data_IF_014740452148
#
_entry.id   IF_014740452148
#
_cell.length_a   1.000
_cell.length_b   1.000
_cell.length_c   1.000
_cell.angle_alpha   90.00
_cell.angle_beta   90.00
_cell.angle_gamma   90.00
#
_symmetry.space_group_name_H-M   'P 1'
#
loop_
_entity.id
_entity.type
_entity.pdbx_description
1 polymer ?
#
# COMPACT_ATOMS: atom_id res chain seq x y z
N UNK A 1 -2.30 5.44 1.36
CA UNK A 1 -1.92 6.86 0.48
C UNK A 1 -2.00 6.55 -0.99
N UNK A 2 -1.40 5.73 -1.70
CA UNK A 2 -1.59 6.01 -3.11
C UNK A 2 -2.55 5.87 -3.74
N UNK A 3 -3.74 4.91 -3.29
CA UNK A 3 -5.16 5.11 -3.99
C UNK A 3 -5.95 6.54 -3.50
N UNK A 4 -6.17 7.10 -2.46
CA UNK A 4 -6.23 8.20 -1.81
C UNK A 4 -5.49 9.62 -2.78
N UNK A 5 -4.58 9.31 -2.92
CA UNK A 5 -3.47 10.07 -3.67
C UNK A 5 -4.23 10.33 -5.07
N UNK A 6 -4.37 9.51 -5.59
CA UNK A 6 -4.59 9.64 -7.23
C UNK A 6 -6.14 10.07 -6.85
N UNK A 7 -7.32 9.40 -6.34
CA UNK A 7 -8.89 9.75 -6.06
C UNK A 7 -8.65 11.25 -6.20
N UNK A 8 -7.83 11.99 -5.18
CA UNK A 8 -7.79 13.50 -4.86
C UNK A 8 -7.28 14.39 -5.49
N UNK A 9 -6.02 13.79 -6.26
CA UNK A 9 -5.47 14.21 -7.59
C UNK A 9 -6.58 14.67 -8.83
N UNK A 10 -7.00 13.28 -9.16
CA UNK A 10 -7.93 13.45 -10.05
C UNK A 10 -9.02 14.14 -9.70
N UNK A 11 -9.74 14.08 -8.70
CA UNK A 11 -10.99 14.84 -8.06
C UNK A 11 -10.51 17.02 -8.06
N UNK A 12 -9.22 16.67 -7.76
CA UNK A 12 -8.73 18.05 -7.78
C UNK A 12 -9.13 18.75 -9.58
N UNK A 13 -8.84 18.31 -10.45
CA UNK A 13 -8.84 18.18 -12.01
C UNK A 13 -10.54 18.02 -12.70
N UNK A 14 -11.65 17.40 -11.71
CA UNK A 14 -12.83 17.69 -12.17
C UNK A 14 -13.28 18.93 -12.46
N UNK A 15 -14.64 19.06 -13.28
CA UNK A 15 -15.16 20.49 -13.79
C UNK A 15 -16.27 20.37 -12.60
N UNK A 16 -16.40 19.79 -11.39
CA UNK A 16 -17.66 19.88 -10.53
C UNK A 16 -16.76 20.56 -9.26
N UNK A 17 -17.11 21.74 -9.28
CA UNK A 17 -16.28 22.77 -8.60
C UNK A 17 -16.10 22.30 -6.94
N UNK A 18 -17.51 21.72 -6.81
CA UNK A 18 -17.36 21.33 -5.16
C UNK A 18 -16.25 20.01 -4.93
N UNK A 19 -15.86 19.04 -5.80
CA UNK A 19 -15.14 18.51 -5.87
C UNK A 19 -13.78 18.85 -5.95
N UNK A 20 -13.57 19.91 -6.94
CA UNK A 20 -12.34 20.39 -6.77
C UNK A 20 -11.95 21.12 -5.51
N UNK A 21 -12.98 21.63 -5.06
CA UNK A 21 -12.85 22.94 -3.80
C UNK A 21 -12.17 21.45 -2.78
N UNK A 22 -13.03 20.79 -2.68
CA UNK A 22 -12.57 19.67 -1.43
C UNK A 22 -11.42 19.14 -1.21
N UNK A 23 -10.48 18.33 -2.47
CA UNK A 23 -9.95 17.75 -2.89
C UNK A 23 -8.83 19.15 -2.70
N UNK A 24 -9.04 20.26 -3.17
CA UNK A 24 -8.09 21.55 -2.77
C UNK A 24 -7.44 21.55 -1.49
N UNK A 25 -8.51 21.85 -0.72
CA UNK A 25 -8.32 22.39 0.38
C UNK A 25 -7.78 21.55 1.53
N UNK A 26 -8.68 20.09 0.97
CA UNK A 26 -7.55 19.06 1.91
C UNK A 26 -6.17 19.00 1.65
N UNK A 27 -5.86 19.12 0.61
CA UNK A 27 -4.26 19.10 -0.32
C UNK A 27 -3.15 20.18 0.85
N UNK A 28 -4.00 21.26 0.50
CA UNK A 28 -3.56 22.40 1.13
C UNK A 28 -3.16 22.71 2.46
N UNK A 29 -4.55 22.13 3.22
CA UNK A 29 -4.38 21.81 4.86
C UNK A 29 -3.61 20.74 5.21
N UNK A 30 -3.53 19.55 4.55
CA UNK A 30 -3.20 18.51 5.15
C UNK A 30 -0.96 19.11 5.26
N UNK A 31 -0.84 19.42 3.10
CA UNK A 31 0.56 19.55 3.33
C UNK A 31 1.11 20.98 4.25
N UNK A 32 0.68 21.18 5.00
CA UNK A 32 0.98 22.81 5.41
C UNK A 32 1.22 22.12 6.92
N UNK A 33 0.67 21.16 7.26
CA UNK A 33 0.70 21.25 8.88
C UNK A 33 1.70 19.89 8.84
N UNK A 34 2.23 20.04 10.12
CA UNK A 34 3.16 19.03 10.32
C UNK A 34 3.00 17.98 10.69
N UNK A 35 3.76 16.91 9.96
CA UNK A 35 3.25 15.46 10.03
C UNK A 35 3.14 14.84 11.87
N UNK A 36 4.31 15.04 12.08
CA UNK A 36 4.34 14.64 13.97
C UNK A 36 3.20 15.14 14.22
N UNK A 37 2.46 16.23 14.48
CA UNK A 37 1.21 16.95 14.84
C UNK A 37 -0.27 16.30 14.85
N UNK A 38 -0.19 15.87 13.07
CA UNK A 38 -0.94 15.13 12.54
C UNK A 38 -0.79 13.40 13.06
N UNK A 39 -0.07 12.58 13.76
CA UNK A 39 0.33 11.72 14.29
C UNK A 39 -0.40 11.88 16.00
N UNK A 40 0.40 13.01 16.30
CA UNK A 40 -0.16 13.36 17.84
C UNK A 40 -1.50 13.49 17.91
N UNK A 41 -2.08 14.18 17.20
CA UNK A 41 -3.72 14.60 17.04
C UNK A 41 -4.82 13.34 16.88
N UNK A 42 -3.90 12.61 15.84
CA UNK A 42 -5.09 11.52 15.34
C UNK A 42 -5.14 10.64 16.49
N UNK A 43 -3.79 10.10 16.96
CA UNK A 43 -3.46 9.27 18.13
C UNK A 43 -4.38 9.67 19.47
N UNK A 44 -4.65 10.54 20.09
CA UNK A 44 -5.61 11.65 21.03
C UNK A 44 -6.67 12.01 20.89
N UNK A 45 -7.29 12.00 19.39
CA UNK A 45 -8.63 11.68 19.14
C UNK A 45 -8.89 9.81 19.32
N UNK A 46 -8.26 9.26 19.32
CA UNK A 46 -9.08 7.57 19.14
C UNK A 46 -9.02 7.98 20.71
N UNK A 47 -7.96 7.73 21.51
CA UNK A 47 -8.32 7.93 22.50
C UNK A 47 -9.33 8.94 22.90
N UNK A 48 -9.70 9.78 23.42
CA UNK A 48 -10.35 10.74 23.96
C UNK A 48 -12.16 10.17 23.43
N UNK A 49 -11.90 10.17 21.79
CA UNK A 49 -13.49 9.71 20.93
C UNK A 49 -14.15 8.47 20.93
N UNK A 50 -12.86 7.01 21.21
CA UNK A 50 -13.34 5.52 21.00
C UNK A 50 -13.56 5.41 23.02
N UNK A 51 -15.10 4.33 22.71
CA UNK A 51 -15.34 4.47 24.09
C UNK A 51 -14.42 3.41 24.66
N UNK A 52 -14.70 2.74 26.44
CA UNK A 52 -14.21 2.06 27.23
C UNK A 52 -14.33 0.90 26.78
N UNK A 53 -13.51 -0.22 27.09
CA UNK A 53 -13.53 -1.29 26.77
C UNK A 53 -14.80 -2.39 27.01
N UNK A 54 -15.45 -2.06 28.26
CA UNK A 54 -16.74 -2.66 28.35
C UNK A 54 -17.99 -1.76 27.65
N UNK A 55 -17.97 -0.78 26.84
CA UNK A 55 -18.99 -0.10 25.94
C UNK A 55 -18.51 0.10 24.81
N UNK A 56 -17.61 -1.01 24.27
CA UNK A 56 -17.18 -1.42 23.42
C UNK A 56 -18.13 -1.04 21.74
N UNK A 57 -17.45 -0.07 20.77
CA UNK A 57 -18.50 -0.69 19.91
C UNK A 57 -18.60 -1.79 18.98
N UNK A 58 -19.61 -2.35 18.68
CA UNK A 58 -19.53 -3.69 18.15
C UNK A 58 -20.19 -3.50 16.40
N UNK A 59 -18.96 -4.21 16.18
CA UNK A 59 -19.31 -4.30 14.29
C UNK A 59 -19.45 -5.38 13.54
N UNK A 60 -20.62 -5.81 13.13
CA UNK A 60 -21.45 -6.92 12.95
C UNK A 60 -21.33 -8.45 13.74
N UNK A 61 -21.52 -7.67 15.37
CA UNK A 61 -21.57 -8.45 16.40
C UNK A 61 -19.70 -9.52 16.70
N UNK A 62 -18.67 -9.10 15.90
CA UNK A 62 -17.65 -10.12 15.81
C UNK A 62 -16.36 -9.42 16.04
N UNK A 63 -16.38 -8.13 15.46
CA UNK A 63 -15.24 -6.98 15.53
C UNK A 63 -15.88 -5.99 16.54
N UNK A 64 -14.56 -5.52 17.38
CA UNK A 64 -15.14 -4.31 18.68
C UNK A 64 -13.95 -3.28 18.61
N UNK A 65 -14.59 -2.01 18.57
CA UNK A 65 -14.13 -0.85 18.41
C UNK A 65 -13.91 0.00 19.75
N UNK A 66 -12.53 0.27 20.15
CA UNK A 66 -12.81 0.82 21.77
C UNK A 66 -11.20 1.71 21.72
N UNK A 67 -10.87 2.24 22.92
CA UNK A 67 -10.08 3.31 22.78
C UNK A 67 -8.79 2.43 23.41
N UNK A 68 -8.76 0.93 23.08
CA UNK A 68 -7.52 -0.06 23.05
C UNK A 68 -7.11 -0.80 22.32
N UNK A 69 -7.86 -0.65 21.36
CA UNK A 69 -7.74 -0.91 19.86
C UNK A 69 -9.34 -1.32 19.15
N UNK A 70 -9.16 -2.01 18.04
CA UNK A 70 -9.63 -2.69 17.14
C UNK A 70 -8.90 -4.40 17.14
N UNK A 71 -10.63 -4.92 17.41
CA UNK A 71 -10.46 -6.25 17.54
C UNK A 71 -11.24 -6.52 16.89
N UNK A 72 -10.34 -7.91 15.56
CA UNK A 72 -11.25 -8.81 14.57
C UNK A 72 -10.92 -10.55 14.57
N UNK A 73 -12.55 -10.82 14.62
CA UNK A 73 -11.84 -12.24 14.37
C UNK A 73 -10.80 -12.73 13.70
N UNK A 74 -9.86 -13.60 14.08
CA UNK A 74 -8.35 -14.00 13.95
C UNK A 74 -8.61 -15.45 13.03
N UNK A 75 -8.42 -15.34 11.74
CA UNK A 75 -8.50 -17.17 11.35
C UNK A 75 -7.05 -17.70 11.46
N UNK A 76 -7.87 -19.11 12.51
CA UNK A 76 -5.90 -19.87 13.33
C UNK A 76 -6.76 -21.03 11.81
N UNK A 77 -5.22 -21.00 11.08
CA UNK A 77 -4.96 -22.61 10.53
C UNK A 77 -4.39 -23.29 11.15
N UNK A 78 -4.81 -24.96 11.14
CA UNK A 78 -4.35 -25.87 11.96
C UNK A 78 -3.10 -26.66 11.54
N UNK A 79 -1.96 -27.06 12.06
CA UNK A 79 -0.86 -27.59 11.74
C UNK A 79 -1.12 -27.67 9.98
N UNK A 80 -0.01 -27.45 9.45
CA UNK A 80 0.21 -27.35 7.43
C UNK A 80 0.29 -26.09 7.32
N UNK A 81 0.05 -24.89 7.76
CA UNK A 81 -0.11 -23.32 7.46
C UNK A 81 1.20 -23.24 6.49
N UNK A 82 2.06 -23.71 7.21
CA UNK A 82 3.35 -23.43 6.43
C UNK A 82 3.78 -24.16 4.98
N UNK A 83 3.63 -25.47 5.44
CA UNK A 83 3.26 -26.73 3.93
C UNK A 83 2.33 -25.92 2.99
N UNK A 84 1.74 -25.38 3.36
CA UNK A 84 0.28 -24.67 2.44
C UNK A 84 0.36 -23.65 1.78
N UNK A 85 1.50 -22.37 2.75
CA UNK A 85 1.99 -21.19 2.04
C UNK A 85 2.71 -21.75 0.92
N UNK A 86 3.71 -22.76 0.90
CA UNK A 86 4.83 -23.06 -0.10
C UNK A 86 3.64 -24.02 -1.25
N UNK A 87 2.87 -24.43 -1.02
CA UNK A 87 2.04 -24.92 -2.13
C UNK A 87 1.91 -23.47 -2.63
N UNK A 88 0.90 -23.09 -2.21
CA UNK A 88 0.78 -21.31 -2.78
C UNK A 88 1.76 -20.42 -3.56
N UNK A 89 2.76 -20.69 -2.84
CA UNK A 89 4.19 -20.37 -3.75
C UNK A 89 4.36 -21.20 -5.24
N UNK A 90 4.35 -22.63 -4.97
CA UNK A 90 4.66 -23.31 -6.37
C UNK A 90 3.11 -22.75 -6.77
N UNK A 91 2.19 -23.10 -6.90
CA UNK A 91 1.06 -22.66 -7.29
C UNK A 91 0.94 -21.30 -8.21
N UNK A 92 2.07 -20.29 -7.89
CA UNK A 92 2.03 -18.29 -8.56
C UNK A 92 3.75 -18.82 -9.47
N UNK A 93 4.45 -19.89 -8.68
CA UNK A 93 5.68 -20.22 -9.66
C UNK A 93 4.97 -20.78 -11.01
N UNK A 94 4.86 -21.63 -11.18
CA UNK A 94 4.03 -22.76 -12.55
C UNK A 94 3.16 -21.74 -12.70
N UNK A 95 2.20 -20.67 -12.47
CA UNK A 95 1.60 -19.64 -13.21
C UNK A 95 2.48 -18.79 -14.06
N UNK A 96 3.51 -18.60 -13.38
CA UNK A 96 4.69 -17.16 -13.70
C UNK A 96 5.25 -18.05 -14.70
N UNK A 97 5.70 -19.26 -14.82
CA UNK A 97 6.48 -19.89 -15.76
C UNK A 97 5.63 -20.23 -17.19
N UNK A 98 4.42 -20.97 -16.77
CA UNK A 98 3.43 -20.95 -17.91
C UNK A 98 3.42 -19.63 -18.99
N UNK A 99 3.00 -18.87 -18.12
CA UNK A 99 3.25 -17.61 -18.96
C UNK A 99 4.25 -17.05 -19.85
N UNK A 100 5.62 -17.33 -19.10
CA UNK A 100 6.81 -17.11 -19.50
C UNK A 100 6.88 -17.76 -20.74
N UNK A 101 6.73 -19.17 -20.56
CA UNK A 101 7.39 -20.13 -21.49
C UNK A 101 6.10 -19.92 -22.86
N UNK A 102 4.97 -19.32 -22.52
CA UNK A 102 3.92 -19.13 -23.72
C UNK A 102 3.90 -18.12 -24.62
N UNK A 103 5.01 -16.98 -23.78
CA UNK A 103 5.41 -15.87 -24.71
C UNK A 103 6.54 -16.04 -25.33
N UNK A 104 7.52 -16.87 -24.90
CA UNK A 104 8.83 -17.25 -25.34
C UNK A 104 8.05 -18.17 -26.51
N UNK A 105 7.53 -18.64 -26.82
CA UNK A 105 6.79 -20.15 -27.75
C UNK A 105 5.86 -18.97 -28.86
N UNK A 106 5.51 -17.95 -28.33
CA UNK A 106 4.65 -16.71 -29.62
C UNK A 106 5.86 -15.95 -30.43
N UNK A 107 6.92 -15.43 -29.07
CA UNK A 107 8.21 -14.78 -29.89
C UNK A 107 8.63 -15.68 -30.87
N UNK A 108 8.66 -17.27 -30.60
CA UNK A 108 9.91 -18.11 -31.56
C UNK A 108 8.79 -18.80 -32.74
N UNK A 109 7.45 -18.98 -32.55
CA UNK A 109 6.52 -19.88 -33.44
C UNK A 109 5.36 -18.75 -34.44
N UNK A 110 5.16 -17.41 -33.31
CA UNK A 110 4.20 -17.11 -34.16
C UNK A 110 2.85 -17.24 -33.21
N UNK A 111 2.74 -18.40 -33.13
CA UNK A 111 1.57 -18.72 -32.88
C UNK A 111 1.29 -18.41 -31.29
N UNK A 112 -0.03 -18.28 -30.89
CA UNK A 112 -0.51 -17.94 -29.30
C UNK A 112 -1.32 -19.29 -28.95
N UNK A 113 -0.46 -19.86 -28.18
CA UNK A 113 -1.35 -20.67 -26.84
C UNK A 113 -2.06 -19.87 -25.98
N UNK A 114 -2.78 -20.36 -26.16
CA UNK A 114 -4.04 -19.61 -24.61
C UNK A 114 -3.85 -21.07 -23.95
N UNK A 115 -2.82 -19.79 -22.51
CA UNK A 115 -2.67 -20.75 -21.39
C UNK A 115 -3.55 -20.20 -20.24
N UNK A 116 -4.07 -19.45 -20.55
CA UNK A 116 -5.12 -18.90 -18.92
C UNK A 116 -5.67 -19.85 -18.15
N UNK A 117 -6.32 -21.06 -19.10
CA UNK A 117 -6.74 -21.77 -18.26
C UNK A 117 -5.92 -23.23 -17.63
N UNK A 118 -4.84 -23.38 -17.90
CA UNK A 118 -3.69 -23.71 -16.72
C UNK A 118 -3.23 -23.17 -15.89
N UNK A 119 -3.35 -22.01 -16.12
CA UNK A 119 -2.50 -21.05 -15.10
C UNK A 119 -3.68 -20.94 -13.80
N UNK A 120 -4.97 -20.61 -14.41
CA UNK A 120 -6.02 -20.71 -13.11
C UNK A 120 -6.34 -22.07 -12.49
N UNK A 121 -6.20 -23.08 -13.73
CA UNK A 121 -5.69 -24.53 -12.88
C UNK A 121 -4.82 -24.60 -11.63
N UNK A 122 -3.87 -23.97 -12.32
CA UNK A 122 -2.48 -24.35 -11.16
C UNK A 122 -2.81 -23.20 -10.22
N UNK A 123 -3.14 -21.84 -9.84
CA UNK A 123 -3.72 -21.24 -9.14
C UNK A 123 -4.62 -21.48 -8.25
N UNK A 124 -5.46 -22.36 -8.56
CA UNK A 124 -6.42 -22.85 -7.60
C UNK A 124 -6.18 -24.56 -7.07
N UNK A 125 -6.00 -25.15 -8.58
CA UNK A 125 -6.01 -26.48 -8.17
C UNK A 125 -4.89 -27.26 -6.85
N UNK A 126 -3.62 -26.09 -7.28
CA UNK A 126 -2.40 -26.65 -6.65
C UNK A 126 -2.77 -26.22 -4.84
N UNK A 127 -3.39 -25.10 -4.91
CA UNK A 127 -3.62 -24.68 -3.60
C UNK A 127 -5.04 -26.07 -2.80
N UNK A 128 -6.01 -26.06 -3.56
CA UNK A 128 -7.45 -26.40 -3.01
C UNK A 128 -6.48 -28.33 -3.03
N UNK A 129 -5.59 -28.75 -3.97
CA UNK A 129 -4.99 -30.12 -3.40
C UNK A 129 -4.71 -30.25 -2.07
N UNK A 130 -3.45 -29.01 -1.95
CA UNK A 130 -2.64 -28.92 -0.61
C UNK A 130 -3.78 -28.67 0.36
N UNK A 131 -4.87 -28.34 0.42
CA UNK A 131 -6.00 -27.90 1.28
C UNK A 131 -6.54 -29.55 1.96
N UNK A 132 -6.98 -29.63 1.05
CA UNK A 132 -7.48 -31.27 1.24
C UNK A 132 -6.44 -32.62 1.35
N UNK A 133 -5.60 -32.54 0.69
CA UNK A 133 -4.30 -33.19 1.49
C UNK A 133 -3.77 -33.22 3.18
N UNK A 134 -3.56 -31.46 3.26
CA UNK A 134 -3.13 -31.61 4.31
C UNK A 134 -4.71 -31.73 5.79
N UNK A 135 -6.16 -31.89 5.07
CA UNK A 135 -6.74 -31.71 5.72
C UNK A 135 -7.11 -30.65 6.82
N UNK A 136 -7.06 -29.22 6.18
CA UNK A 136 -6.62 -28.30 7.14
C UNK A 136 -8.00 -27.79 7.29
N UNK A 137 -8.20 -27.17 8.81
CA UNK A 137 -9.39 -26.86 9.06
C UNK A 137 -9.14 -25.26 9.43
N UNK A 138 -9.85 -24.45 8.96
CA UNK A 138 -9.98 -22.69 9.58
C UNK A 138 -10.52 -22.87 11.15
N UNK A 139 -10.40 -22.32 11.98
CA UNK A 139 -11.06 -22.04 12.71
C UNK A 139 -11.25 -20.68 12.83
N UNK A 140 -11.94 -19.31 13.78
CA UNK A 140 -11.86 -18.54 13.82
C UNK A 140 -12.17 -18.21 15.27
N UNK A 141 -10.71 -17.26 15.90
CA UNK A 141 -10.73 -16.92 17.32
C UNK A 141 -11.41 -15.38 16.93
N UNK A 142 -12.25 -15.24 18.35
CA UNK A 142 -13.05 -14.62 18.18
C UNK A 142 -12.76 -13.93 19.30
N UNK A 143 -12.55 -12.08 19.19
CA UNK A 143 -12.58 -11.47 20.35
C UNK A 143 -13.63 -11.68 21.54
N UNK A 144 -12.76 -11.88 22.81
CA UNK A 144 -14.11 -12.01 24.11
C UNK A 144 -13.24 -10.99 25.15
N UNK A 145 -14.10 -10.31 25.99
CA UNK A 145 -14.09 -9.59 27.05
C UNK A 145 -14.10 -10.22 27.91
N UNK A 146 -12.81 -10.30 28.48
CA UNK A 146 -12.05 -10.60 29.59
C UNK A 146 -11.66 -9.44 30.46
N UNK A 147 -12.40 -9.18 31.65
CA UNK A 147 -12.74 -8.25 32.58
C UNK A 147 -12.30 -6.86 31.96
N UNK A 148 -11.12 -6.24 31.85
CA UNK A 148 -11.24 -4.72 31.53
C UNK A 148 -10.64 -4.88 29.79
N UNK A 149 -10.33 -5.80 29.86
CA UNK A 149 -9.73 -6.10 27.79
C UNK A 149 -10.30 -7.09 27.04
N UNK A 150 -9.78 -6.71 25.90
CA UNK A 150 -10.56 -8.05 25.00
C UNK A 150 -9.32 -9.23 25.18
N UNK A 151 -9.18 -10.36 24.96
CA UNK A 151 -8.19 -11.13 24.79
C UNK A 151 -8.90 -12.20 23.52
N UNK A 152 -7.49 -12.76 22.95
CA UNK A 152 -8.16 -13.38 21.50
C UNK A 152 -8.83 -12.79 20.43
N UNK A 153 -8.46 -13.27 19.70
CA UNK A 153 -8.91 -12.49 17.96
C UNK A 153 -7.65 -11.69 17.46
N UNK A 154 -7.28 -11.14 16.48
CA UNK A 154 -6.33 -9.74 16.00
C UNK A 154 -6.67 -8.58 16.51
N UNK A 155 -5.88 -7.68 17.39
CA UNK A 155 -5.66 -6.51 17.80
C UNK A 155 -4.80 -5.65 16.88
N UNK A 156 -5.33 -5.18 16.22
CA UNK A 156 -4.74 -3.19 15.95
C UNK A 156 -4.76 -2.45 16.49
N UNK A 157 -3.81 -2.16 17.54
CA UNK A 157 -3.65 -0.76 18.70
C UNK A 157 -3.71 0.24 17.89
N UNK A 158 -4.19 1.21 18.98
CA UNK A 158 -4.61 2.30 18.47
C UNK A 158 -3.65 3.67 18.02
N UNK A 159 -2.10 3.03 18.35
CA UNK A 159 -1.02 3.82 18.08
C UNK A 159 -0.88 3.54 16.29
N UNK A 160 -1.11 2.33 16.01
CA UNK A 160 -1.15 1.52 14.59
C UNK A 160 -2.02 2.38 13.67
N UNK A 161 -3.24 2.38 14.22
CA UNK A 161 -4.49 2.90 13.29
C UNK A 161 -3.91 4.12 12.77
N UNK A 162 -3.61 5.41 14.31
CA UNK A 162 -3.24 6.73 14.03
C UNK A 162 -2.55 6.89 13.44
N UNK A 163 -1.34 6.19 13.41
CA UNK A 163 -0.06 6.05 12.45
C UNK A 163 -0.70 6.19 10.84
N UNK A 164 -0.93 4.71 10.73
CA UNK A 164 -1.09 4.49 9.15
C UNK A 164 -2.40 5.31 8.89
N UNK A 165 -3.10 6.09 9.71
CA UNK A 165 -4.16 7.11 9.22
C UNK A 165 -3.45 8.61 8.96
N UNK A 166 -2.52 8.88 9.00
CA UNK A 166 -1.59 9.98 9.71
C UNK A 166 -0.46 10.08 8.32
N UNK A 167 0.21 9.29 8.44
CA UNK A 167 0.44 8.84 7.29
C UNK A 167 0.60 8.52 5.68
N UNK A 168 -0.73 7.69 5.98
CA UNK A 168 -1.83 8.04 4.44
C UNK A 168 -2.16 8.98 4.07
N UNK A 169 -2.94 9.82 4.90
CA UNK A 169 -3.74 10.87 4.67
C UNK A 169 -2.14 11.98 4.37
N UNK A 170 -1.38 12.19 5.32
CA UNK A 170 -0.40 13.23 4.93
C UNK A 170 0.16 12.91 3.09
N UNK A 171 0.56 11.40 3.27
CA UNK A 171 1.68 10.90 2.29
C UNK A 171 0.38 11.19 0.33
N UNK A 172 -1.03 11.07 0.77
CA UNK A 172 -1.86 10.99 -0.10
C UNK A 172 -2.23 12.37 -0.93
N UNK A 173 -1.46 13.66 0.10
CA UNK A 173 -1.85 14.95 -0.42
C UNK A 173 -1.15 15.21 -1.20
N UNK A 174 0.67 14.56 -0.81
CA UNK A 174 1.51 15.03 -1.73
C UNK A 174 1.61 14.12 -2.79
N UNK A 175 1.01 13.28 -3.55
CA UNK A 175 1.09 12.06 -4.37
C UNK A 175 -0.10 12.82 -4.81
N UNK A 176 -1.31 13.32 -4.53
CA UNK A 176 -2.20 14.52 -5.27
C UNK A 176 -2.08 15.30 -6.03
N UNK A 177 -0.97 15.94 -5.55
CA UNK A 177 -0.46 16.88 -5.92
C UNK A 177 0.90 16.57 -7.30
N UNK A 178 1.06 15.65 -6.74
CA UNK A 178 2.14 15.04 -8.41
C UNK A 178 1.10 14.38 -9.18
N UNK A 179 0.15 13.31 -8.89
CA UNK A 179 -0.44 13.17 -9.62
C UNK A 179 -1.57 14.54 -10.90
N UNK A 180 -1.92 15.66 -9.87
CA UNK A 180 -2.54 16.53 -10.64
C UNK A 180 -1.29 17.36 -11.46
N UNK A 181 -0.24 17.36 -11.18
CA UNK A 181 1.16 18.00 -11.95
C UNK A 181 1.18 17.47 -13.23
N UNK A 182 1.22 16.18 -13.28
CA UNK A 182 1.79 14.97 -13.93
C UNK A 182 0.39 15.16 -15.03
N UNK A 183 -0.79 15.34 -14.77
CA UNK A 183 -1.44 14.92 -15.70
C UNK A 183 -1.84 16.52 -16.81
N UNK A 184 -0.96 17.69 -15.84
CA UNK A 184 -1.43 18.69 -16.49
C UNK A 184 -0.42 18.97 -17.49
N UNK A 185 0.99 18.13 -16.85
CA UNK A 185 2.17 18.30 -18.07
C UNK A 185 1.67 17.64 -19.77
N UNK A 186 0.87 16.96 -19.80
CA UNK A 186 0.35 16.74 -21.26
C UNK A 186 0.08 17.98 -21.84
N UNK A 187 0.49 18.04 -22.70
CA UNK A 187 0.15 19.15 -23.90
C UNK A 187 -1.21 18.76 -24.43
N UNK A 188 -2.07 19.96 -24.32
CA UNK A 188 -3.56 19.75 -24.35
C UNK A 188 -3.61 19.24 -26.15
N UNK A 189 -2.44 19.76 -26.93
CA UNK A 189 -2.50 19.28 -28.43
C UNK A 189 -2.62 17.77 -28.36
N UNK A 190 -2.08 16.68 -27.58
CA UNK A 190 -2.09 15.60 -27.28
C UNK A 190 -3.41 15.27 -27.58
N UNK A 191 -3.92 15.25 -26.50
CA UNK A 191 -5.77 15.38 -26.49
C UNK A 191 -6.87 15.80 -27.74
N UNK A 192 -6.28 17.18 -28.31
CA UNK A 192 -6.89 17.21 -29.66
C UNK A 192 -6.68 16.52 -30.82
N UNK A 193 -5.42 16.27 -31.37
CA UNK A 193 -4.59 15.43 -32.30
C UNK A 193 -4.80 14.56 -32.21
N UNK A 194 -5.58 13.50 -31.04
CA UNK A 194 -5.83 12.17 -30.70
C UNK A 194 -7.56 12.00 -31.04
N UNK A 195 -8.22 13.43 -30.46
CA UNK A 195 -9.69 13.63 -31.11
C UNK A 195 -9.87 13.88 -32.52
N UNK A 196 -9.24 14.38 -33.20
CA UNK A 196 -8.97 14.79 -34.46
C UNK A 196 -9.06 13.16 -35.38
N UNK A 197 -7.71 12.31 -34.60
CA UNK A 197 -8.11 11.31 -35.11
C UNK A 197 -9.30 9.99 -35.11
N UNK A 198 -10.71 10.65 -34.08
CA UNK A 198 -11.68 9.84 -34.07
C UNK A 198 -11.40 9.19 -32.64
N UNK A 199 -10.82 9.13 -32.17
CA UNK A 199 -10.69 8.97 -30.34
C UNK A 199 -11.66 9.26 -29.83
N UNK A 200 -12.78 8.38 -28.92
CA UNK A 200 -13.23 9.07 -28.11
C UNK A 200 -12.75 9.58 -26.84
N UNK A 201 -12.95 10.39 -25.98
CA UNK A 201 -12.61 10.87 -24.98
C UNK A 201 -12.08 9.83 -23.78
N UNK A 202 -12.88 8.91 -23.96
CA UNK A 202 -12.48 7.83 -22.82
C UNK A 202 -11.04 6.86 -23.42
N UNK A 203 -11.22 6.74 -24.99
CA UNK A 203 -9.42 6.41 -25.58
C UNK A 203 -8.33 7.70 -25.67
N UNK A 204 -8.78 8.75 -26.07
CA UNK A 204 -7.64 9.45 -25.80
C UNK A 204 -6.92 9.32 -23.80
N UNK A 205 -7.69 9.67 -23.06
CA UNK A 205 -7.43 9.31 -21.86
C UNK A 205 -6.62 8.33 -21.58
N UNK A 206 -7.37 6.98 -21.87
CA UNK A 206 -6.45 6.19 -21.69
C UNK A 206 -5.13 5.73 -22.49
N UNK A 207 -5.39 6.04 -23.97
CA UNK A 207 -4.10 5.32 -24.77
C UNK A 207 -3.34 7.03 -25.37
N UNK A 208 -3.37 7.89 -24.70
CA UNK A 208 -2.51 9.05 -24.77
C UNK A 208 -2.19 9.79 -23.60
N UNK A 209 -3.33 10.36 -22.92
CA UNK A 209 -2.88 10.99 -21.65
C UNK A 209 -2.47 10.36 -20.31
N UNK A 210 -2.91 9.40 -20.18
CA UNK A 210 -2.53 8.45 -18.51
C UNK A 210 -1.22 7.83 -19.04
N UNK A 211 -0.72 7.08 -20.03
CA UNK A 211 0.71 6.61 -20.65
C UNK A 211 1.55 7.74 -20.24
N UNK A 212 1.37 9.55 -20.93
CA UNK A 212 2.36 10.27 -20.99
C UNK A 212 2.52 10.84 -19.62
N UNK A 213 1.36 11.38 -19.06
CA UNK A 213 0.97 11.61 -17.20
C UNK A 213 1.83 10.56 -16.25
N UNK A 214 1.70 9.37 -16.89
CA UNK A 214 2.50 8.57 -15.82
C UNK A 214 4.15 8.26 -15.48
N UNK A 215 4.38 8.61 -17.21
CA UNK A 215 6.11 8.93 -17.23
C UNK A 215 6.18 9.96 -16.10
N UNK A 216 6.02 10.79 -16.10
CA UNK A 216 6.08 12.38 -15.56
C UNK A 216 5.63 11.80 -13.82
N UNK A 217 4.74 11.05 -13.47
CA UNK A 217 4.32 11.18 -12.17
C UNK A 217 5.15 9.88 -11.40
N UNK A 218 5.56 8.63 -11.87
CA UNK A 218 5.80 7.71 -11.18
C UNK A 218 7.47 8.24 -10.46
N UNK A 219 8.49 8.78 -11.91
CA UNK A 219 9.71 9.56 -10.94
C UNK A 219 9.60 9.91 -9.36
N UNK A 220 8.75 11.39 -9.11
CA UNK A 220 8.35 12.00 -8.32
C UNK A 220 7.68 10.92 -6.98
N UNK A 221 6.90 10.40 -7.26
CA UNK A 221 6.12 8.90 -6.55
C UNK A 221 7.41 8.33 -5.75
N UNK A 222 8.19 7.92 -6.19
CA UNK A 222 9.63 7.39 -5.87
C UNK A 222 10.11 8.05 -4.47
N UNK A 223 10.49 9.27 -4.49
CA UNK A 223 10.82 10.49 -3.15
C UNK A 223 9.73 9.82 -2.40
N UNK A 224 8.66 10.14 -2.65
CA UNK A 224 7.40 10.23 -1.76
C UNK A 224 7.33 8.73 -1.11
N UNK A 225 7.52 7.61 -1.99
CA UNK A 225 7.43 6.49 -1.05
C UNK A 225 8.79 6.23 0.24
N UNK A 226 10.20 6.63 -0.57
CA UNK A 226 11.26 7.11 0.49
C UNK A 226 10.84 8.06 1.25
N UNK A 227 10.35 8.52 1.49
CA UNK A 227 9.75 9.77 2.54
C UNK A 227 8.80 9.06 3.43
N UNK A 228 7.81 8.32 2.88
CA UNK A 228 7.09 7.46 4.00
C UNK A 228 7.70 6.56 4.91
N UNK A 229 8.78 6.18 4.38
CA UNK A 229 9.22 5.28 4.88
C UNK A 229 10.30 5.63 6.01
N UNK A 230 10.68 6.83 5.78
CA UNK A 230 11.38 7.81 6.92
C UNK A 230 10.70 8.29 7.92
N UNK A 231 9.48 8.60 7.68
CA UNK A 231 8.67 9.35 8.76
C UNK A 231 7.65 8.18 9.23
N UNK A 232 8.40 6.97 9.00
CA UNK A 232 7.31 6.08 9.95
C UNK A 232 8.16 5.77 11.25
N UNK A 233 9.30 6.45 11.09
CA UNK A 233 10.28 6.84 12.46
C UNK A 233 9.54 7.66 13.88
N UNK A 234 8.41 8.52 13.16
CA UNK A 234 7.99 9.15 13.76
C UNK A 234 7.33 8.99 14.84
N UNK A 235 6.55 7.24 14.57
CA UNK A 235 5.92 6.58 15.44
C UNK A 235 6.29 6.78 17.06
N UNK A 236 7.31 6.91 17.02
CA UNK A 236 8.26 6.67 18.54
C UNK A 236 7.34 8.00 18.86
N UNK A 237 6.98 9.07 18.85
CA UNK A 237 6.04 10.37 19.36
C UNK A 237 4.43 9.65 19.96
N UNK A 238 4.25 8.39 19.39
CA UNK A 238 3.39 7.98 20.01
C UNK A 238 3.48 6.94 20.85
N UNK A 239 4.50 6.63 21.22
CA UNK A 239 5.06 5.06 21.94
C UNK A 239 4.83 3.93 21.01
N UNK A 240 4.89 3.77 19.75
CA UNK A 240 4.35 2.88 19.14
C UNK A 240 5.77 1.94 18.51
N UNK A 241 5.74 0.90 18.84
CA UNK A 241 6.54 0.01 18.84
C UNK A 241 7.36 -0.46 17.55
N UNK A 242 7.90 0.85 16.67
CA UNK A 242 8.89 0.82 16.00
C UNK A 242 10.22 0.61 15.63
N UNK A 243 10.85 0.48 14.69
CA UNK A 243 12.21 -0.02 15.06
C UNK A 243 13.25 0.75 15.98
N UNK A 244 12.53 2.77 15.38
CA UNK A 244 13.34 3.50 16.53
C UNK A 244 13.48 3.31 18.15
N UNK A 245 12.06 2.76 18.39
CA UNK A 245 11.20 2.55 19.35
C UNK A 245 12.30 1.36 19.78
N UNK A 246 12.18 0.57 19.44
CA UNK A 246 13.35 -1.05 19.82
C UNK A 246 14.22 -0.68 19.61
N UNK A 247 15.04 -0.21 19.14
CA UNK A 247 16.37 0.06 18.89
C UNK A 247 16.82 1.15 19.92
N UNK A 248 16.67 2.12 19.32
CA UNK A 248 17.00 3.63 19.80
C UNK A 248 15.85 4.20 21.46
N UNK A 249 15.38 3.57 21.80
CA UNK A 249 14.33 3.50 22.90
C UNK A 249 14.90 2.63 24.24
N UNK A 250 14.62 0.83 23.78
CA UNK A 250 14.66 0.28 24.37
C UNK A 250 16.05 -0.72 24.70
N UNK A 251 16.69 -0.86 24.07
CA UNK A 251 17.71 -1.58 23.15
C UNK A 251 19.20 -0.41 23.83
N UNK A 252 19.17 0.71 23.62
CA UNK A 252 20.02 2.17 24.30
C UNK A 252 19.70 2.14 25.83
N UNK A 253 18.60 2.20 25.91
CA UNK A 253 18.62 2.18 27.48
C UNK A 253 19.27 1.00 28.37
N UNK A 254 18.79 -0.14 27.83
CA UNK A 254 19.14 -1.58 28.52
C UNK A 254 21.13 -1.64 28.30
N UNK A 255 21.35 -1.35 27.59
CA UNK A 255 23.17 -1.50 26.78
C UNK A 255 23.93 -0.39 26.76
N UNK A 256 23.47 0.54 27.13
CA UNK A 256 24.50 2.32 27.20
C UNK A 256 24.97 2.22 25.86
N UNK A 257 25.45 1.64 24.28
CA UNK A 257 25.96 1.78 23.36
C UNK A 257 25.19 2.68 22.46
N UNK A 258 25.36 3.64 22.65
CA UNK A 258 24.41 4.93 21.64
C UNK A 258 24.89 4.96 20.34
N UNK A 259 25.89 4.82 20.03
CA UNK A 259 26.23 4.81 18.69
C UNK A 259 26.24 3.88 18.29
N UNK A 260 26.38 3.07 18.38
CA UNK A 260 26.47 1.31 17.56
C UNK A 260 24.70 1.04 17.23
N UNK A 261 24.29 1.28 18.77
CA UNK A 261 22.88 1.34 18.08
C UNK A 261 22.45 1.93 17.22
N UNK A 262 22.66 3.47 16.80
CA UNK A 262 21.79 4.38 16.47
C UNK A 262 22.57 4.13 15.00
N UNK A 263 23.56 3.66 14.73
CA UNK A 263 24.20 3.70 13.64
C UNK A 263 23.84 2.21 12.79
N UNK A 264 23.79 1.14 13.18
CA UNK A 264 22.58 0.23 13.35
C UNK A 264 21.05 0.19 12.66
N UNK A 265 20.61 1.21 13.44
CA UNK A 265 19.10 1.45 12.99
C UNK A 265 19.16 2.44 11.68
N UNK A 266 20.19 3.53 11.41
CA UNK A 266 20.44 4.22 10.00
C UNK A 266 20.26 2.89 8.97
N UNK A 267 21.63 2.26 9.14
CA UNK A 267 21.83 1.12 8.27
C UNK A 267 20.63 0.38 7.73
N UNK A 268 19.92 -0.10 9.05
CA UNK A 268 18.37 -0.79 8.94
C UNK A 268 17.89 0.31 7.25
N UNK A 269 17.61 1.73 8.16
CA UNK A 269 16.32 1.99 7.14
C UNK A 269 17.16 2.69 5.85
N UNK A 270 18.19 2.67 5.33
CA UNK A 270 19.48 2.88 4.75
C UNK A 270 18.78 1.40 3.72
N UNK A 271 19.26 0.23 4.11
CA UNK A 271 19.08 -0.90 3.48
C UNK A 271 17.66 -1.24 3.09
N UNK A 272 16.65 -0.72 3.72
CA UNK A 272 15.51 -0.45 3.15
C UNK A 272 15.15 0.68 2.09
N UNK A 273 15.73 1.46 2.35
CA UNK A 273 15.16 2.93 1.56
C UNK A 273 16.48 2.48 0.29
N UNK A 274 16.99 1.87 -0.16
CA UNK A 274 17.97 1.49 -0.81
C UNK A 274 17.25 -0.09 -1.77
N UNK A 275 16.77 -0.44 -1.56
CA UNK A 275 15.36 -1.76 -1.87
C UNK A 275 14.26 -1.27 -2.75
N UNK A 276 13.64 -0.62 -1.87
CA UNK A 276 12.77 0.25 -2.14
C UNK A 276 13.14 1.10 -3.81
N UNK A 277 13.92 2.11 -3.84
CA UNK A 277 14.63 2.48 -4.98
C UNK A 277 15.02 2.26 -5.93
N UNK A 278 15.87 0.77 -5.53
CA UNK A 278 15.96 -0.08 -6.99
C UNK A 278 14.77 -0.32 -7.35
N UNK A 279 13.94 -1.09 -6.51
CA UNK A 279 12.57 -1.54 -7.26
C UNK A 279 11.84 -0.89 -7.79
N UNK A 280 11.68 0.86 -7.85
CA UNK A 280 11.06 2.03 -8.18
C UNK A 280 12.21 2.10 -9.49
N UNK A 281 13.10 2.22 -9.57
CA UNK A 281 14.27 2.10 -10.85
C UNK A 281 13.61 1.27 -11.94
N UNK A 282 14.04 0.10 -11.27
CA UNK A 282 13.49 -1.13 -12.13
C UNK A 282 12.06 -0.51 -13.16
N UNK A 283 11.16 -0.22 -12.50
CA UNK A 283 9.64 -0.01 -12.40
C UNK A 283 9.80 1.05 -13.50
N UNK A 284 10.58 2.31 -13.39
CA UNK A 284 10.70 3.62 -13.87
C UNK A 284 11.13 3.30 -15.36
N UNK A 285 12.17 2.38 -15.49
CA UNK A 285 13.17 1.95 -17.21
C UNK A 285 12.24 1.20 -18.12
N UNK A 286 11.13 0.54 -16.99
CA UNK A 286 10.10 -0.05 -17.73
C UNK A 286 9.10 0.25 -18.26
N UNK A 287 8.70 1.77 -17.47
CA UNK A 287 7.93 2.59 -17.98
C UNK A 287 8.34 3.20 -19.67
N UNK A 288 9.54 4.16 -19.07
CA UNK A 288 10.32 4.73 -19.84
C UNK A 288 10.76 4.21 -21.36
N UNK A 289 10.56 2.89 -21.06
CA UNK A 289 10.90 1.88 -22.35
C UNK A 289 9.92 1.81 -23.70
N UNK A 290 8.90 1.63 -22.44
CA UNK A 290 7.34 1.56 -23.77
C UNK A 290 7.33 3.04 -24.37
N UNK A 291 8.19 3.96 -24.47
CA UNK A 291 7.81 5.06 -25.02
C UNK A 291 8.63 5.60 -26.10
N UNK A 292 10.06 4.46 -25.91
CA UNK A 292 10.83 4.96 -26.88
C UNK A 292 10.66 4.25 -28.41
N UNK A 293 9.90 3.31 -28.51
CA UNK A 293 9.50 2.21 -29.63
C UNK A 293 8.72 2.98 -30.51
N UNK A 294 7.99 4.46 -30.20
CA UNK A 294 7.40 4.71 -31.11
C UNK A 294 8.10 6.58 -31.99
N UNK A 295 9.88 6.26 -31.93
CA UNK A 295 10.67 7.17 -32.17
C UNK A 295 11.78 6.49 -33.42
N UNK A 296 11.00 5.15 -33.12
CA UNK A 296 12.24 4.49 -34.48
C UNK A 296 11.04 4.18 -35.68
#
# INVERSE_FOLDING_TARGET
>A
ATAVGFGVGIGRLSSNWVIAQVCGTYVEVVRNLPLLFQIVFWYLVMIAVLPAPRESVSVFGEAFINRRGFFFPKPIFSEGAGTFLLAVLAALFVAWALGYFARRQRVATGRSATVWPLQMLALIGIPLAAWLALGMTVSVEHPVLKGMNFTGGLQLIPEFVALLFALSTYTAAFIAEIVRAGILAVRRGQSEAALALGLSRRQSLRLVVVPQALRVIVPPLTSQYLNLIKNSSLAVAIGYPDLVSVFAGTTLTNRGQAIEIIAITMLVYLAISLIVSFAMNLYNRRIALTGQGARA
#
